data_IF_592998905380
#
_entry.id   IF_592998905380
#
_cell.length_a   1.000
_cell.length_b   1.000
_cell.length_c   1.000
_cell.angle_alpha   90.00
_cell.angle_beta   90.00
_cell.angle_gamma   90.00
#
_symmetry.space_group_name_H-M   'P 1'
#
loop_
_entity.id
_entity.type
_entity.pdbx_description
1 polymer ?
#
# COMPACT_ATOMS: atom_id res chain seq x y z
N UNK A 1 -7.61 -4.80 15.89
CA UNK A 1 -6.60 -3.81 16.33
C UNK A 1 -5.75 -4.65 17.46
N UNK A 2 -4.76 -4.09 18.07
CA UNK A 2 -3.81 -4.77 18.58
C UNK A 2 -3.96 -3.99 20.23
N UNK A 3 -3.92 -4.50 21.52
CA UNK A 3 -3.66 -3.55 22.44
C UNK A 3 -2.91 -2.80 22.67
N UNK A 4 -2.00 -2.70 22.15
CA UNK A 4 -0.59 -1.94 21.74
C UNK A 4 -0.88 -0.80 20.90
N UNK A 5 -1.61 -0.84 19.95
CA UNK A 5 -1.97 -0.71 18.37
C UNK A 5 -3.41 0.89 19.50
N UNK A 6 -3.71 0.40 20.25
CA UNK A 6 -4.88 0.54 20.65
C UNK A 6 -4.40 1.74 21.81
N UNK A 7 -3.28 1.30 22.42
CA UNK A 7 -2.91 2.35 23.51
C UNK A 7 -2.12 3.67 22.77
N UNK A 8 -1.56 3.18 21.71
CA UNK A 8 -0.70 4.22 20.43
C UNK A 8 -2.10 5.50 20.27
N UNK A 9 -3.26 4.71 19.82
CA UNK A 9 -4.17 5.29 18.85
C UNK A 9 -5.20 6.47 20.16
N UNK A 10 -5.34 6.00 20.98
CA UNK A 10 -5.78 6.72 22.12
C UNK A 10 -5.06 7.43 23.41
N UNK A 11 -4.31 7.54 22.80
CA UNK A 11 -2.91 7.91 23.74
C UNK A 11 -3.39 9.80 24.33
N UNK A 12 -3.88 10.37 23.08
CA UNK A 12 -4.66 11.86 22.80
C UNK A 12 -6.12 11.82 22.41
N UNK A 13 -7.07 12.46 22.95
CA UNK A 13 -8.35 12.44 22.38
C UNK A 13 -8.50 12.86 20.85
N UNK A 14 -7.26 13.82 20.71
CA UNK A 14 -7.81 14.36 19.13
C UNK A 14 -7.06 12.82 18.07
N UNK A 15 -6.30 12.18 18.75
CA UNK A 15 -6.31 11.02 17.59
C UNK A 15 -7.18 9.98 18.03
N UNK A 16 -7.62 9.83 18.79
CA UNK A 16 -8.68 9.00 18.96
C UNK A 16 -10.17 9.17 17.91
N UNK A 17 -10.26 10.54 18.46
CA UNK A 17 -11.68 11.06 17.21
C UNK A 17 -10.83 11.41 15.80
N UNK A 18 -9.91 11.51 15.40
CA UNK A 18 -9.22 11.23 14.14
C UNK A 18 -9.27 9.80 13.34
N UNK A 19 -8.89 8.90 14.67
CA UNK A 19 -9.07 7.39 14.08
C UNK A 19 -10.38 6.45 13.90
N UNK A 20 -11.33 7.38 14.71
CA UNK A 20 -12.51 7.13 14.98
C UNK A 20 -13.19 7.34 13.76
N UNK A 21 -12.89 8.80 12.68
CA UNK A 21 -13.46 9.36 11.53
C UNK A 21 -12.89 8.40 10.26
N UNK A 22 -11.58 8.13 10.58
CA UNK A 22 -10.82 7.22 9.28
C UNK A 22 -11.41 5.95 9.51
N UNK A 23 -11.69 5.01 10.39
CA UNK A 23 -11.86 3.47 10.18
C UNK A 23 -13.88 3.83 10.65
N UNK A 24 -14.76 4.56 10.03
CA UNK A 24 -15.77 4.69 9.81
C UNK A 24 -16.04 4.11 8.76
N UNK A 25 -16.54 2.83 9.09
CA UNK A 25 -17.07 1.80 7.35
C UNK A 25 -16.14 1.14 7.17
N UNK A 26 -14.78 1.20 7.39
CA UNK A 26 -13.82 0.60 6.96
C UNK A 26 -12.78 -0.16 7.66
N UNK A 27 -11.90 -0.69 7.02
CA UNK A 27 -11.03 -2.23 7.76
C UNK A 27 -9.86 -1.33 8.79
N UNK A 28 -10.42 -1.33 10.33
CA UNK A 28 -10.05 -0.83 11.42
C UNK A 28 -8.80 -1.13 11.69
N UNK A 29 -7.88 -2.16 11.41
CA UNK A 29 -6.70 -2.35 11.16
C UNK A 29 -6.04 -1.77 10.41
N UNK A 30 -6.39 -1.56 8.77
CA UNK A 30 -5.64 -0.95 7.87
C UNK A 30 -5.58 0.45 8.19
N UNK A 31 -6.97 0.83 8.54
CA UNK A 31 -6.96 2.45 9.60
C UNK A 31 -5.50 3.19 10.71
N UNK A 32 -5.68 1.51 11.34
CA UNK A 32 -4.40 1.99 12.34
C UNK A 32 -2.97 1.92 11.66
N UNK A 33 -2.98 0.85 11.28
CA UNK A 33 -1.75 1.09 10.42
C UNK A 33 -0.74 2.25 9.88
N UNK A 34 -2.13 2.46 8.86
CA UNK A 34 -2.02 3.88 8.30
C UNK A 34 -1.84 4.94 8.97
N UNK A 35 -2.70 4.96 10.22
CA UNK A 35 -2.59 6.72 11.00
C UNK A 35 -1.33 6.46 12.15
N UNK A 36 -0.37 4.72 12.25
CA UNK A 36 0.24 4.76 13.28
C UNK A 36 1.57 4.38 12.46
N UNK A 37 1.77 3.83 11.19
CA UNK A 37 3.51 3.94 10.83
C UNK A 37 3.35 5.10 9.69
N UNK A 38 2.56 5.69 9.23
CA UNK A 38 2.41 6.39 7.96
C UNK A 38 2.22 7.66 8.23
N UNK A 39 0.87 8.17 9.04
CA UNK A 39 0.50 9.45 9.43
C UNK A 39 1.11 10.07 10.27
N UNK A 40 1.58 9.30 11.97
CA UNK A 40 1.95 9.89 12.98
C UNK A 40 3.80 10.10 12.57
N UNK A 41 4.38 9.06 11.72
CA UNK A 41 5.63 9.33 10.93
C UNK A 41 5.88 10.40 10.54
N UNK A 42 4.87 10.96 9.71
CA UNK A 42 5.53 12.48 9.15
C UNK A 42 4.72 13.31 9.57
N UNK A 43 3.86 13.29 10.88
CA UNK A 43 3.79 14.39 11.98
C UNK A 43 4.82 14.62 12.73
N UNK A 44 5.44 13.23 13.20
CA UNK A 44 6.44 13.48 13.90
C UNK A 44 7.85 14.04 13.09
N UNK A 45 8.23 13.67 11.96
CA UNK A 45 9.19 14.47 11.31
C UNK A 45 9.16 15.94 11.16
N UNK A 46 8.18 16.43 10.98
CA UNK A 46 7.54 17.74 10.68
C UNK A 46 7.14 18.72 12.28
N UNK A 47 6.97 17.52 13.16
CA UNK A 47 7.46 18.62 14.44
C UNK A 47 5.60 19.35 14.63
N UNK A 48 4.75 18.51 14.09
CA UNK A 48 3.33 18.69 14.22
C UNK A 48 2.54 17.46 14.84
N UNK A 49 1.10 18.37 15.84
CA UNK A 49 0.38 17.34 16.47
C UNK A 49 -0.70 17.05 15.53
N UNK A 50 -1.63 15.96 15.70
CA UNK A 50 -2.85 15.39 15.21
C UNK A 50 -3.63 16.38 14.74
N UNK A 51 -3.97 17.59 15.50
CA UNK A 51 -4.68 18.87 15.31
C UNK A 51 -4.07 19.74 14.04
N UNK A 52 -3.09 19.48 13.95
CA UNK A 52 -2.24 20.34 13.07
C UNK A 52 -2.23 19.32 11.21
N UNK A 53 -2.12 18.22 11.38
CA UNK A 53 -2.23 17.22 10.32
C UNK A 53 -2.95 18.11 8.81
N UNK A 54 -1.63 18.16 8.07
CA UNK A 54 -2.16 18.64 6.46
C UNK A 54 -3.16 17.53 5.65
N UNK A 55 -3.29 16.25 6.38
CA UNK A 55 -4.34 15.35 5.83
C UNK A 55 -5.25 15.49 6.58
N UNK A 56 -6.53 15.43 6.40
CA UNK A 56 -7.89 14.98 7.14
C UNK A 56 -8.04 14.05 7.24
N UNK A 57 -8.97 13.51 8.29
CA UNK A 57 -9.16 12.07 8.83
C UNK A 57 -9.90 11.44 7.44
N UNK A 58 -11.27 12.56 6.92
CA UNK A 58 -11.62 11.80 5.72
C UNK A 58 -10.43 11.75 4.33
N UNK A 59 -10.04 12.29 4.30
CA UNK A 59 -8.75 12.19 2.99
C UNK A 59 -7.75 11.29 3.27
N UNK A 60 -7.40 10.57 4.25
CA UNK A 60 -7.00 9.67 4.80
C UNK A 60 -8.15 8.23 4.69
N UNK A 61 -9.43 8.70 4.94
CA UNK A 61 -9.82 7.50 4.90
C UNK A 61 -10.39 7.02 2.96
N UNK A 62 -10.63 7.96 2.37
CA UNK A 62 -10.03 7.75 0.67
C UNK A 62 -8.90 6.58 0.41
N UNK A 63 -8.21 7.37 1.17
CA UNK A 63 -6.61 6.72 0.85
C UNK A 63 -6.94 5.12 0.96
N UNK A 64 -7.55 4.79 2.13
CA UNK A 64 -7.34 3.29 2.54
C UNK A 64 -8.37 2.76 1.75
N UNK A 65 -9.85 3.72 1.90
CA UNK A 65 -10.52 2.84 0.64
C UNK A 65 -9.91 1.98 -0.53
N UNK A 66 -9.10 3.18 -1.20
CA UNK A 66 -8.56 2.63 -2.86
C UNK A 66 -7.85 1.79 -2.70
N UNK A 67 -7.16 1.52 -1.11
CA UNK A 67 -6.44 0.56 -0.55
C UNK A 67 -6.87 -0.59 -0.36
N UNK A 68 -7.79 -0.56 0.11
CA UNK A 68 -9.03 -1.42 0.33
C UNK A 68 -9.46 -2.49 -0.51
N UNK A 69 -10.06 -1.38 -1.75
CA UNK A 69 -10.95 -2.35 -3.10
C UNK A 69 -9.97 -2.81 -3.86
N UNK A 70 -8.33 -2.39 -4.02
CA UNK A 70 -7.28 -2.43 -4.57
C UNK A 70 -7.27 -1.65 -5.94
N UNK A 71 -7.65 -0.77 -5.67
CA UNK A 71 -7.62 0.50 -6.79
C UNK A 71 -6.21 1.08 -6.79
N UNK A 72 -4.94 1.03 -5.87
CA UNK A 72 -3.86 1.79 -5.78
C UNK A 72 -3.33 0.35 -4.79
N UNK A 73 -2.19 0.01 -5.00
CA UNK A 73 -1.03 -0.94 -4.52
C UNK A 73 -0.72 -0.02 -3.43
N UNK A 74 -0.51 -0.78 -2.01
CA UNK A 74 0.21 -0.13 -0.74
C UNK A 74 1.54 0.63 -1.21
N UNK A 75 2.07 0.06 -1.94
CA UNK A 75 3.44 1.31 -2.31
C UNK A 75 2.99 2.24 -3.21
N UNK A 76 2.09 2.74 -3.81
CA UNK A 76 1.45 4.04 -4.98
C UNK A 76 0.97 4.10 -3.59
N UNK A 77 0.13 3.59 -2.49
CA UNK A 77 -0.60 4.71 -1.49
C UNK A 77 0.41 5.29 -0.81
N UNK A 78 1.88 4.82 -0.78
CA UNK A 78 2.61 5.70 0.23
C UNK A 78 3.43 7.34 -0.86
N UNK A 79 3.46 6.79 -2.00
CA UNK A 79 3.55 7.78 -3.28
C UNK A 79 2.27 8.79 -2.91
N UNK A 80 1.50 8.56 -3.05
CA UNK A 80 -0.26 9.17 -2.88
C UNK A 80 -0.17 10.23 -1.48
N UNK A 81 0.15 9.66 -0.80
CA UNK A 81 0.00 9.66 1.23
C UNK A 81 1.05 10.93 0.92
N UNK A 82 2.52 10.99 0.22
CA UNK A 82 3.07 12.05 0.83
C UNK A 82 3.43 13.09 -0.32
N UNK A 83 2.76 13.25 -1.57
CA UNK A 83 1.68 14.00 -2.26
C UNK A 83 0.32 14.92 -1.62
N UNK A 84 -0.29 13.97 -0.91
CA UNK A 84 -1.71 14.83 0.10
C UNK A 84 -0.91 15.17 0.99
N UNK A 85 0.14 14.91 2.04
CA UNK A 85 0.64 15.58 2.90
C UNK A 85 1.30 16.96 2.53
N UNK A 86 1.83 17.25 1.18
CA UNK A 86 2.82 18.22 0.45
C UNK A 86 1.45 18.99 0.02
N UNK A 87 0.41 18.56 -0.53
CA UNK A 87 -0.60 19.44 -1.68
C UNK A 87 -1.61 19.66 -0.68
N UNK A 88 -1.91 19.05 0.18
CA UNK A 88 -3.49 19.12 0.71
C UNK A 88 -4.49 18.27 -0.03
N UNK A 89 -4.01 18.09 -1.37
CA UNK A 89 -4.88 17.38 -2.22
C UNK A 89 -5.56 16.20 -1.78
N UNK A 90 -7.02 15.67 -1.72
CA UNK A 90 -7.81 14.48 -2.03
C UNK A 90 -6.93 13.06 -2.54
N UNK A 91 -7.35 11.81 -2.40
CA UNK A 91 -6.31 10.66 -2.92
C UNK A 91 -6.67 10.36 -4.15
N UNK A 92 -8.07 10.51 -4.36
CA UNK A 92 -8.25 10.07 -5.97
C UNK A 92 -8.09 11.34 -6.69
N UNK A 93 -7.85 12.22 -6.39
CA UNK A 93 -7.77 13.70 -7.66
C UNK A 93 -5.59 13.30 -8.08
N UNK A 94 -5.34 13.24 -6.90
CA UNK A 94 -3.62 12.41 -6.98
C UNK A 94 -3.56 11.28 -8.17
N UNK A 95 -4.28 10.18 -7.96
CA UNK A 95 -4.32 8.99 -8.68
C UNK A 95 -4.67 8.99 -9.68
N UNK A 96 -5.77 9.79 -9.96
CA UNK A 96 -6.11 10.15 -11.16
C UNK A 96 -5.22 11.13 -12.38
N UNK A 97 -4.98 12.30 -11.88
CA UNK A 97 -4.19 13.23 -12.27
C UNK A 97 -2.42 12.31 -12.67
N UNK A 98 -2.10 11.69 -11.90
CA UNK A 98 -1.32 10.35 -12.36
C UNK A 98 -1.23 9.35 -13.22
N UNK A 99 -2.23 8.58 -13.31
CA UNK A 99 -2.76 7.47 -13.71
C UNK A 99 -1.98 6.10 -12.76
N UNK A 100 -2.29 6.45 -11.54
CA UNK A 100 -1.91 5.56 -10.68
C UNK A 100 -2.64 4.43 -10.52
N UNK A 101 -3.83 4.14 -11.20
CA UNK A 101 -4.43 3.37 -10.57
C UNK A 101 -3.48 1.73 -11.17
N UNK A 102 -4.10 0.49 -10.33
CA UNK A 102 -3.26 -1.00 -10.66
C UNK A 102 -3.95 -1.09 -11.84
N UNK A 103 -2.58 -2.47 -12.74
CA UNK A 103 -3.18 -2.87 -13.55
C UNK A 103 -3.72 -4.53 -13.22
N UNK A 104 -5.03 -3.98 -13.85
CA UNK A 104 -6.34 -5.46 -13.70
C UNK A 104 -6.10 -6.62 -15.03
N UNK A 105 -5.55 -5.85 -15.92
CA UNK A 105 -5.20 -6.52 -16.99
C UNK A 105 -4.13 -8.38 -16.87
N UNK A 106 -4.78 -9.03 -16.19
CA UNK A 106 -4.14 -10.09 -15.81
C UNK A 106 -3.04 -10.46 -17.09
N UNK A 107 -3.34 -10.74 -18.54
CA UNK A 107 -2.58 -10.98 -19.21
C UNK A 107 -1.39 -9.94 -19.53
N UNK A 108 -1.41 -8.37 -19.45
CA UNK A 108 -0.57 -7.96 -19.28
C UNK A 108 0.45 -8.44 -18.25
N UNK A 109 -0.39 -8.61 -17.00
CA UNK A 109 0.76 -9.21 -15.77
C UNK A 109 1.23 -10.02 -16.15
N UNK A 110 0.78 -11.03 -16.46
CA UNK A 110 1.17 -12.49 -16.74
C UNK A 110 2.66 -12.63 -17.82
N UNK A 111 2.45 -11.34 -18.71
CA UNK A 111 3.52 -11.31 -19.59
C UNK A 111 4.75 -10.23 -18.92
N UNK A 112 4.51 -9.61 -18.31
CA UNK A 112 5.81 -9.56 -17.31
C UNK A 112 6.03 -10.02 -16.35
N UNK A 113 5.01 -10.73 -15.84
CA UNK A 113 5.83 -12.34 -15.00
C UNK A 113 6.71 -13.43 -15.51
N UNK A 114 6.45 -13.79 -16.89
CA UNK A 114 6.99 -14.41 -17.93
C UNK A 114 8.06 -13.93 -18.63
N UNK A 115 8.65 -12.55 -18.59
CA UNK A 115 9.41 -12.08 -18.72
C UNK A 115 10.74 -12.06 -17.55
N UNK A 116 9.86 -11.98 -16.60
CA UNK A 116 11.15 -11.62 -15.63
C UNK A 116 11.47 -13.22 -15.19
N UNK A 117 10.85 -14.04 -15.26
CA UNK A 117 11.39 -15.56 -15.25
C UNK A 117 12.41 -15.75 -15.97
N UNK A 118 12.38 -15.78 -17.34
CA UNK A 118 13.16 -15.77 -18.40
C UNK A 118 14.28 -15.07 -18.25
N UNK A 119 14.49 -14.25 -17.57
CA UNK A 119 15.44 -12.96 -17.46
C UNK A 119 16.27 -13.51 -15.97
N UNK A 120 15.45 -14.74 -15.09
CA UNK A 120 16.46 -14.62 -13.86
C UNK A 120 16.34 -16.23 -13.65
N UNK A 121 16.49 -17.13 -14.46
CA UNK A 121 16.33 -18.45 -14.50
C UNK A 121 16.76 -19.40 -13.13
N UNK A 122 18.21 -18.67 -12.28
CA UNK A 122 17.91 -19.45 -11.34
C UNK A 122 17.42 -19.35 -10.33
N UNK A 123 16.97 -17.87 -10.02
CA UNK A 123 15.48 -17.84 -9.18
C UNK A 123 14.55 -18.38 -9.24
N UNK A 124 14.54 -18.82 -10.73
CA UNK A 124 12.91 -19.67 -11.17
C UNK A 124 13.43 -21.67 -10.40
N UNK A 125 14.60 -21.84 -11.04
CA UNK A 125 14.80 -23.16 -10.09
C UNK A 125 14.88 -22.86 -8.90
N UNK A 126 15.17 -21.92 -7.75
CA UNK A 126 15.32 -21.36 -6.07
C UNK A 126 13.88 -21.89 -5.83
N UNK A 127 12.67 -21.11 -6.80
CA UNK A 127 11.24 -21.08 -6.47
C UNK A 127 10.64 -22.37 -6.62
N UNK A 128 10.90 -23.17 -7.62
CA UNK A 128 10.66 -24.02 -7.73
C UNK A 128 11.04 -25.25 -6.75
N UNK A 129 12.58 -25.31 -6.08
CA UNK A 129 12.58 -25.93 -5.04
C UNK A 129 12.18 -25.74 -3.24
N UNK A 130 11.46 -24.75 -3.55
CA UNK A 130 10.21 -24.24 -2.83
C UNK A 130 11.02 -23.43 -1.96
N UNK A 131 12.17 -22.59 -2.21
CA UNK A 131 12.54 -21.49 -1.21
C UNK A 131 11.60 -19.99 -1.14
N UNK A 132 10.88 -19.86 -0.31
CA UNK A 132 9.73 -19.06 0.04
C UNK A 132 10.23 -17.35 -0.46
N UNK A 133 11.68 -17.47 0.06
CA UNK A 133 12.18 -15.80 -0.25
C UNK A 133 12.14 -15.55 -1.41
N UNK A 134 12.47 -16.22 -2.43
CA UNK A 134 12.36 -16.01 -3.33
C UNK A 134 11.33 -15.83 -3.89
N UNK A 135 10.18 -15.69 -3.81
CA UNK A 135 9.00 -15.46 -4.02
C UNK A 135 9.02 -14.38 -4.11
N UNK A 136 8.99 -13.49 -2.89
CA UNK A 136 9.55 -12.04 -2.34
C UNK A 136 9.71 -11.16 -3.19
N UNK A 137 11.36 -11.82 -3.70
CA UNK A 137 12.25 -11.32 -4.78
C UNK A 137 11.49 -10.96 -6.07
N UNK A 138 10.53 -11.75 -6.64
CA UNK A 138 10.29 -11.79 -7.82
C UNK A 138 8.89 -11.11 -7.71
N UNK A 139 8.19 -10.61 -7.01
CA UNK A 139 7.37 -9.71 -6.58
C UNK A 139 7.82 -8.57 -6.82
N UNK A 140 9.00 -8.53 -5.83
CA UNK A 140 9.52 -6.78 -5.64
C UNK A 140 10.07 -6.85 -7.45
N UNK A 141 10.50 -7.63 -8.22
CA UNK A 141 10.80 -7.44 -9.10
C UNK A 141 9.51 -6.74 -10.39
N UNK A 142 8.34 -7.30 -10.15
CA UNK A 142 7.10 -7.01 -11.03
C UNK A 142 6.79 -5.95 -10.96
N UNK A 143 7.08 -5.50 -9.34
CA UNK A 143 6.64 -4.10 -8.30
C UNK A 143 7.18 -2.81 -9.36
N UNK A 144 8.66 -3.57 -9.90
CA UNK A 144 9.53 -2.19 -10.16
C UNK A 144 9.33 -2.28 -11.05
N UNK A 145 9.02 -3.64 -12.26
CA UNK A 145 8.60 -3.59 -13.71
C UNK A 145 7.47 -2.75 -14.06
N UNK A 146 6.39 -2.44 -13.12
CA UNK A 146 5.32 -2.09 -13.59
C UNK A 146 5.44 -0.59 -12.56
N UNK A 147 5.99 -0.09 -12.26
CA UNK A 147 6.19 1.19 -11.52
C UNK A 147 5.37 0.89 -10.36
N UNK A 148 5.13 -0.15 -9.38
CA UNK A 148 3.99 -0.21 -8.63
C UNK A 148 2.45 -0.40 -8.85
N UNK A 149 1.99 -0.52 -10.02
CA UNK A 149 0.95 -0.52 -10.22
C UNK A 149 0.93 -1.79 -10.76
N UNK A 150 1.48 -3.06 -10.72
CA UNK A 150 0.84 -4.50 -10.01
C UNK A 150 0.21 -4.29 -8.63
N UNK A 151 -0.47 -5.55 -8.81
CA UNK A 151 -0.75 -6.20 -7.27
C UNK A 151 -0.23 -7.03 -6.76
N UNK A 152 0.77 -7.13 -5.45
CA UNK A 152 1.55 -7.77 -5.35
C UNK A 152 0.86 -9.39 -5.23
N UNK A 153 -0.17 -9.70 -4.82
CA UNK A 153 -1.35 -10.63 -4.53
C UNK A 153 -1.10 -11.32 -5.79
N UNK A 154 -1.85 -10.72 -7.28
CA UNK A 154 -2.21 -11.18 -8.08
C UNK A 154 -0.50 -11.79 -9.04
N UNK A 155 0.28 -10.79 -8.68
CA UNK A 155 1.95 -11.19 -9.51
C UNK A 155 2.04 -13.13 -8.59
N UNK A 156 1.68 -12.69 -7.29
CA UNK A 156 2.43 -13.83 -6.53
C UNK A 156 1.44 -15.14 -6.74
N UNK A 157 -0.03 -15.07 -7.22
CA UNK A 157 -0.55 -16.03 -7.67
C UNK A 157 -0.33 -16.57 -8.87
N UNK A 158 0.25 -15.12 -10.06
CA UNK A 158 0.62 -15.83 -11.03
C UNK A 158 2.05 -16.76 -11.51
N UNK A 159 2.82 -16.69 -10.66
CA UNK A 159 4.42 -17.29 -9.93
C UNK A 159 3.86 -18.55 -9.44
N UNK A 160 3.20 -18.85 -8.46
CA UNK A 160 3.04 -19.85 -8.38
C UNK A 160 2.00 -20.86 -9.16
N UNK A 161 1.39 -20.21 -10.40
CA UNK A 161 0.73 -20.94 -10.83
C UNK A 161 1.88 -21.32 -12.31
N UNK A 162 2.77 -20.55 -12.44
CA UNK A 162 4.01 -20.94 -13.16
C UNK A 162 5.20 -21.73 -12.46
N UNK A 163 5.36 -21.54 -11.96
CA UNK A 163 6.52 -21.88 -10.64
C UNK A 163 6.38 -22.56 -10.35
N UNK A 164 5.42 -23.05 -9.28
CA UNK A 164 4.86 -23.68 -8.14
C UNK A 164 4.06 -25.23 -8.38
#
# INVERSE_FOLDING_TARGET
ITPYDAGILVAEQDRADYFEAVAEGRDAKLAANWMISELFGRLNKASLEIADSPVSAAALGELVDMIADDTISGRIAKEVFDEMVETGQGAGAIVEAKGLKQITDTGALETVVDEIIAGNPEQAEQFREGKQSVVGWFVGQAMKATQGKANPKAVNEILRKKLG
#
